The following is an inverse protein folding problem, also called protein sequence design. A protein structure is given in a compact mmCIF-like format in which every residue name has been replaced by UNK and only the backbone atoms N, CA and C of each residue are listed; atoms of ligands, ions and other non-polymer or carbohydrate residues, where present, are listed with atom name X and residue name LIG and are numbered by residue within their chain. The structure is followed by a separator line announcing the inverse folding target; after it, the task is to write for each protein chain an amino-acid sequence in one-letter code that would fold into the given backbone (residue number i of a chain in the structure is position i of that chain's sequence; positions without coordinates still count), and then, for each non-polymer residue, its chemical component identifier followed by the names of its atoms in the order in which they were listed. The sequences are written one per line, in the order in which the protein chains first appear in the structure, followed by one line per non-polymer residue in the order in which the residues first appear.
data_IF_742623563978
#
_entry.id   IF_742623563978
#
_cell.length_a   1.000
_cell.length_b   1.000
_cell.length_c   1.000
_cell.angle_alpha   90.00
_cell.angle_beta   90.00
_cell.angle_gamma   90.00
#
_symmetry.space_group_name_H-M   'P 1'
#
loop_
_entity.id
_entity.type
_entity.pdbx_description
1 polymer ?
#
# COMPACT_ATOMS: atom_id res chain seq x y z
N UNK A 1 23.62 -4.71 -7.67
CA UNK A 1 21.97 -4.63 -7.68
C UNK A 1 21.15 -4.07 -7.06
N UNK A 2 20.16 -3.28 -6.77
CA UNK A 2 19.07 -2.31 -6.99
C UNK A 2 18.46 -3.08 -5.95
N UNK A 3 18.48 -2.84 -4.60
CA UNK A 3 17.53 -3.59 -3.77
C UNK A 3 16.08 -2.80 -3.83
N UNK A 4 15.45 -3.25 -3.44
CA UNK A 4 13.50 -2.25 -3.69
C UNK A 4 12.80 -2.94 -2.15
N UNK A 5 12.57 -1.87 -1.61
CA UNK A 5 11.23 -1.97 -0.50
C UNK A 5 9.43 -1.76 -1.17
N UNK A 6 9.18 -2.52 -0.91
CA UNK A 6 7.83 -2.02 -1.22
C UNK A 6 6.71 -2.29 -0.20
N UNK A 7 5.74 -1.14 0.15
CA UNK A 7 4.56 -1.00 0.67
C UNK A 7 3.45 -0.87 0.48
N UNK A 8 2.37 -1.49 0.87
CA UNK A 8 0.66 -2.04 0.53
C UNK A 8 0.18 -0.67 2.06
N UNK A 9 -0.75 0.13 1.39
CA UNK A 9 -1.71 0.95 2.06
C UNK A 9 -3.04 0.48 1.24
N UNK A 10 -4.21 0.82 2.11
CA UNK A 10 -5.21 0.52 1.94
C UNK A 10 -5.79 1.50 0.94
N UNK A 11 -6.83 0.87 0.01
CA UNK A 11 -6.78 2.49 -1.23
C UNK A 11 -8.08 3.16 -0.28
N UNK A 12 -8.00 4.59 -0.16
CA UNK A 12 -8.97 5.37 0.08
C UNK A 12 -10.54 5.42 0.10
N UNK A 13 -10.94 4.91 0.98
CA UNK A 13 -12.87 5.10 0.92
C UNK A 13 -13.02 6.12 0.39
N UNK A 14 -14.47 6.00 0.06
CA UNK A 14 -15.14 7.35 -0.09
C UNK A 14 -15.43 8.39 0.87
N UNK A 15 -15.51 7.94 2.28
CA UNK A 15 -15.79 8.48 3.52
C UNK A 15 -14.29 9.29 3.96
N UNK A 16 -13.45 8.79 3.20
CA UNK A 16 -11.65 9.69 3.39
C UNK A 16 -11.84 10.72 2.18
N UNK A 17 -13.14 10.84 1.64
CA UNK A 17 -12.64 12.35 0.30
C UNK A 17 -13.60 13.63 1.02
N UNK A 18 -13.14 14.51 1.31
CA UNK A 18 -13.33 15.94 1.91
C UNK A 18 -14.95 16.16 0.98
N UNK A 19 -15.75 16.63 1.11
CA UNK A 19 -17.26 17.31 1.60
C UNK A 19 -16.78 18.27 1.06
N UNK A 20 -15.41 18.71 -0.28
CA UNK A 20 -15.63 19.79 -0.65
C UNK A 20 -15.79 19.23 -2.47
N UNK A 21 -15.32 18.04 -2.85
CA UNK A 21 -15.87 18.21 -4.52
C UNK A 21 -17.47 17.49 -4.79
N UNK A 22 -17.94 18.12 -5.50
CA UNK A 22 -19.85 18.02 -6.01
C UNK A 22 -19.66 16.57 -5.91
N UNK A 23 -18.92 15.70 -6.71
CA UNK A 23 -19.31 14.55 -7.25
C UNK A 23 -18.61 13.35 -6.11
N UNK A 24 -19.13 11.85 -6.53
CA UNK A 24 -18.29 10.95 -5.44
C UNK A 24 -16.89 10.57 -6.64
N UNK A 25 -16.82 10.86 -7.74
CA UNK A 25 -15.88 10.21 -8.66
C UNK A 25 -14.87 11.40 -8.45
N UNK A 26 -15.06 13.20 -8.40
CA UNK A 26 -14.31 13.88 -7.88
C UNK A 26 -13.66 13.73 -6.10
N UNK A 27 -14.29 13.24 -5.99
CA UNK A 27 -14.00 12.86 -4.35
C UNK A 27 -12.96 12.09 -3.85
N UNK A 28 -13.26 10.89 -5.02
CA UNK A 28 -12.19 9.36 -4.87
C UNK A 28 -11.28 10.43 -5.70
N UNK A 29 -10.73 11.02 -7.03
CA UNK A 29 -9.98 11.50 -7.27
C UNK A 29 -9.32 12.36 -6.33
N UNK A 30 -9.53 12.75 -5.33
CA UNK A 30 -8.86 14.11 -4.64
C UNK A 30 -8.50 13.48 -3.37
N UNK A 31 -9.16 12.77 -2.80
CA UNK A 31 -8.60 11.60 -2.15
C UNK A 31 -7.33 10.60 -2.53
N UNK A 32 -7.42 10.26 -3.82
CA UNK A 32 -6.45 9.61 -4.07
C UNK A 32 -5.11 10.50 -4.54
N UNK A 33 -5.38 11.13 -4.94
CA UNK A 33 -4.17 12.45 -5.18
C UNK A 33 -3.23 12.79 -3.97
N UNK A 34 -3.82 13.24 -3.28
CA UNK A 34 -3.24 13.77 -1.73
C UNK A 34 -2.79 12.39 -0.93
N UNK A 35 -3.34 10.87 -1.19
CA UNK A 35 -2.70 9.82 -1.00
C UNK A 35 -1.23 9.19 -1.94
N UNK A 36 -0.96 9.71 -3.02
CA UNK A 36 -0.44 9.35 -4.26
C UNK A 36 0.99 10.67 -3.78
N UNK A 37 0.75 11.74 -3.61
CA UNK A 37 1.48 13.04 -3.49
C UNK A 37 2.42 12.70 -1.83
N UNK A 38 1.40 12.31 -1.10
CA UNK A 38 2.45 11.80 0.57
C UNK A 38 3.15 10.97 -0.14
N UNK A 39 2.90 9.91 -0.41
CA UNK A 39 3.81 8.54 -0.64
C UNK A 39 4.80 8.84 -1.68
N UNK A 40 4.74 10.16 -2.27
CA UNK A 40 6.06 10.80 -3.39
C UNK A 40 7.11 11.71 -2.74
N UNK A 41 6.17 12.37 -1.49
CA UNK A 41 6.98 13.18 -0.77
C UNK A 41 7.73 12.28 0.22
N UNK A 42 7.94 11.07 0.41
CA UNK A 42 8.30 10.20 1.25
C UNK A 42 8.96 9.36 0.55
N UNK A 43 9.51 9.67 -0.98
CA UNK A 43 10.17 8.82 -1.61
C UNK A 43 9.78 7.50 -2.44
N UNK A 44 8.39 7.66 -2.19
CA UNK A 44 8.03 6.31 -2.35
C UNK A 44 7.18 6.10 -4.39
N UNK A 45 7.28 5.19 -5.06
CA UNK A 45 6.68 5.23 -6.34
C UNK A 45 5.72 4.50 -6.52
N UNK A 46 4.64 5.25 -6.94
CA UNK A 46 3.29 4.18 -7.16
C UNK A 46 3.30 3.24 -8.26
N UNK A 47 2.85 2.07 -8.22
CA UNK A 47 2.95 1.62 -9.11
C UNK A 47 1.48 0.38 -9.77
N UNK A 48 0.84 0.25 -8.81
CA UNK A 48 -0.55 -0.31 -9.31
C UNK A 48 -1.30 -0.38 -7.82
N UNK A 49 -2.80 -0.56 -8.29
CA UNK A 49 -3.83 -0.85 -7.29
C UNK A 49 -4.38 -2.27 -7.46
N UNK A 50 -4.40 -3.12 -6.44
CA UNK A 50 -4.56 -4.58 -6.33
C UNK A 50 -5.40 -4.85 -5.60
N UNK A 51 -6.38 -5.68 -6.03
CA UNK A 51 -7.76 -5.96 -5.14
C UNK A 51 -7.34 -7.20 -4.46
N UNK A 52 -8.00 -7.49 -3.31
CA UNK A 52 -7.45 -8.56 -2.66
C UNK A 52 -9.05 -9.28 -1.70
N UNK A 53 -8.97 -10.58 -1.50
CA UNK A 53 -10.23 -11.01 -0.56
C UNK A 53 -9.13 -11.92 0.41
N UNK A 54 -9.54 -11.53 1.67
CA UNK A 54 -9.17 -11.95 2.42
C UNK A 54 -10.14 -12.93 3.45
N UNK A 55 -9.62 -14.10 3.56
CA UNK A 55 -10.46 -15.42 4.58
C UNK A 55 -11.21 -14.58 5.56
N UNK A 56 -12.26 -14.79 5.60
CA UNK A 56 -13.10 -14.14 6.98
C UNK A 56 -13.49 -12.47 7.14
N UNK A 57 -12.97 -11.58 6.25
CA UNK A 57 -13.35 -10.59 5.82
C UNK A 57 -14.48 -10.44 4.84
N UNK A 58 -15.29 -9.07 5.52
CA UNK A 58 -16.33 -9.06 4.73
C UNK A 58 -16.06 -7.85 3.45
N UNK A 59 -16.08 -8.42 2.79
CA UNK A 59 -15.96 -6.94 1.69
C UNK A 59 -14.66 -7.35 0.74
N UNK A 60 -14.41 -6.44 0.00
CA UNK A 60 -12.85 -6.50 -0.93
C UNK A 60 -12.33 -5.52 -0.17
N UNK A 61 -10.83 -5.99 -0.17
CA UNK A 61 -9.51 -4.59 0.10
C UNK A 61 -8.90 -4.82 -0.86
N UNK A 62 -9.74 -3.20 -1.23
CA UNK A 62 -8.33 -2.51 -2.17
C UNK A 62 -7.51 -1.88 -1.54
N UNK A 63 -5.97 -2.40 -2.58
CA UNK A 63 -4.87 -1.78 -1.94
C UNK A 63 -3.84 -0.81 -2.87
N UNK A 64 -3.42 0.03 -2.85
CA UNK A 64 -1.82 0.72 -3.61
C UNK A 64 -0.88 0.41 -3.07
N UNK A 65 -0.21 -0.17 -4.27
CA UNK A 65 0.96 -0.96 -3.76
C UNK A 65 2.36 0.29 -4.49
N UNK A 66 3.24 0.64 -3.65
CA UNK A 66 4.50 1.80 -4.08
C UNK A 66 5.91 0.61 -3.57
N UNK A 67 6.96 1.13 -4.20
CA UNK A 67 8.30 0.95 -4.05
C UNK A 67 9.28 1.78 -3.96
N UNK A 68 9.94 1.63 -3.37
CA UNK A 68 10.99 2.67 -3.33
C UNK A 68 12.87 2.07 -3.36
N UNK A 69 13.60 2.60 -3.91
CA UNK A 69 14.87 1.87 -3.82
C UNK A 69 15.55 2.18 -2.41
N UNK A 70 16.58 0.75 -1.95
CA UNK A 70 16.42 0.80 -0.60
C UNK A 70 18.27 0.11 -0.91
N UNK A 71 19.19 0.27 -0.33
CA UNK A 71 20.68 -0.21 -0.03
C UNK A 71 20.53 -0.98 0.71
N UNK A 72 19.29 -1.60 1.41
CA UNK A 72 19.19 -3.09 2.61
C UNK A 72 20.17 -4.59 2.03
N UNK A 73 20.28 -4.64 0.75
CA UNK A 73 20.80 -5.50 0.37
C UNK A 73 22.65 -5.26 0.27
N UNK A 74 23.14 -4.08 0.62
CA UNK A 74 24.27 -3.55 0.36
C UNK A 74 24.34 -4.31 2.37
N UNK A 75 24.23 -3.52 2.56
CA UNK A 75 23.85 -3.98 4.39
C UNK A 75 23.49 -5.16 5.03
N UNK A 76 23.84 -6.07 4.85
CA UNK A 76 23.70 -8.03 4.96
C UNK A 76 22.50 -7.71 6.69
N UNK A 77 22.87 -6.78 7.70
CA UNK A 77 22.73 -6.63 8.53
C UNK A 77 21.50 -6.08 9.15
N UNK A 78 21.09 -5.16 8.25
CA UNK A 78 20.27 -4.35 8.37
C UNK A 78 18.89 -4.69 7.95
N UNK A 79 19.01 -5.78 7.58
CA UNK A 79 17.53 -6.20 6.05
C UNK A 79 16.35 -6.11 7.40
N UNK A 80 15.44 -5.65 7.37
CA UNK A 80 14.30 -5.68 8.17
C UNK A 80 13.60 -7.11 7.85
N UNK A 81 12.83 -7.38 8.70
CA UNK A 81 12.54 -8.77 9.10
C UNK A 81 11.12 -9.28 8.04
N UNK A 82 11.54 -8.49 6.68
CA UNK A 82 10.71 -8.65 5.91
C UNK A 82 10.13 -9.60 5.83
N UNK A 83 9.06 -10.54 6.67
CA UNK A 83 8.35 -12.01 6.50
C UNK A 83 9.50 -13.02 5.90
N UNK A 84 9.65 -13.52 6.63
CA UNK A 84 9.61 -14.93 6.20
C UNK A 84 7.61 -15.31 6.60
N UNK A 85 7.68 -15.14 5.31
CA UNK A 85 6.00 -16.01 4.78
C UNK A 85 6.07 -17.09 5.66
N UNK A 86 6.00 -17.69 6.98
CA UNK A 86 5.92 -18.81 7.06
C UNK A 86 4.13 -19.30 6.87
N UNK A 87 3.55 -20.13 5.99
CA UNK A 87 2.27 -21.02 5.70
C UNK A 87 2.29 -21.23 6.39
N UNK A 88 2.31 -22.22 7.17
CA UNK A 88 1.81 -22.66 9.17
C UNK A 88 1.19 -21.27 9.90
N UNK A 89 1.64 -20.22 10.33
CA UNK A 89 1.52 -19.01 11.09
C UNK A 89 0.19 -18.46 10.21
N UNK A 90 -0.23 -18.81 9.14
CA UNK A 90 -0.97 -18.11 8.07
C UNK A 90 -2.59 -18.96 8.09
N UNK A 91 -2.44 -20.40 8.60
CA UNK A 91 -3.21 -21.63 8.77
C UNK A 91 -3.59 -21.49 10.34
N UNK A 92 -3.82 -20.25 11.28
CA UNK A 92 -4.60 -20.34 12.50
C UNK A 92 -5.36 -21.59 12.73
N UNK A 93 -4.74 -22.62 13.23
CA UNK A 93 -5.98 -23.91 13.73
C UNK A 93 -6.07 -23.18 15.48
#
# INVERSE_FOLDING_TARGET
MSHYEYKAIPAPHDGEATYSAQTPEARLAEALTVRLNAMAADGWTYLRSDAFHLHGAKGKQDVLIFRRETDYGIFHGDRPDYGKFDPEEATGT
#
